data_IF_353407835134
#
_entry.id   IF_353407835134
#
_cell.length_a   1.000
_cell.length_b   1.000
_cell.length_c   1.000
_cell.angle_alpha   90.00
_cell.angle_beta   90.00
_cell.angle_gamma   90.00
#
_symmetry.space_group_name_H-M   'P 1'
#
loop_
_entity.id
_entity.type
_entity.pdbx_description
1 polymer ?
#
# COMPACT_ATOMS: atom_id res chain seq x y z
N UNK A 1 22.88 14.95 20.38
CA UNK A 1 22.37 13.59 20.97
C UNK A 1 22.00 12.30 20.25
N UNK A 2 22.10 11.23 20.11
CA UNK A 2 22.10 10.70 19.53
C UNK A 2 20.69 10.03 18.84
N UNK A 3 19.65 10.54 17.87
CA UNK A 3 17.97 9.97 17.59
C UNK A 3 17.84 8.58 18.43
N UNK A 4 17.17 8.57 18.87
CA UNK A 4 16.25 6.99 19.78
C UNK A 4 15.69 6.57 18.65
N UNK A 5 16.25 5.24 18.20
CA UNK A 5 16.03 4.20 16.86
C UNK A 5 14.38 3.75 17.38
N UNK A 6 13.60 3.67 16.61
CA UNK A 6 12.34 2.45 16.63
C UNK A 6 12.90 1.10 16.81
N UNK A 7 12.32 0.13 17.87
CA UNK A 7 12.19 -1.27 17.48
C UNK A 7 11.56 -1.48 16.80
N UNK A 8 12.84 -2.17 15.53
CA UNK A 8 12.39 -2.58 14.20
C UNK A 8 11.66 -2.21 13.19
N UNK A 9 12.18 -0.58 13.31
CA UNK A 9 11.92 -0.03 12.22
C UNK A 9 13.46 0.14 10.86
N UNK A 10 12.63 0.19 9.31
CA UNK A 10 13.26 -0.03 8.64
C UNK A 10 13.24 0.86 7.51
N UNK A 11 14.36 1.62 7.70
CA UNK A 11 14.51 2.74 6.47
C UNK A 11 14.28 2.41 4.78
N UNK A 12 13.71 3.37 4.11
CA UNK A 12 12.98 2.78 3.01
C UNK A 12 13.64 4.00 1.68
N UNK A 13 14.12 5.17 2.81
CA UNK A 13 14.25 6.53 1.77
C UNK A 13 15.06 7.45 2.38
N UNK A 14 15.81 8.01 1.72
CA UNK A 14 16.39 9.49 2.24
C UNK A 14 17.34 9.40 3.72
N UNK A 15 17.55 8.22 4.05
CA UNK A 15 17.93 9.10 5.69
C UNK A 15 17.29 9.24 6.56
N UNK A 16 15.71 9.60 6.25
CA UNK A 16 14.85 9.87 7.19
C UNK A 16 13.20 9.53 7.05
N UNK A 17 13.05 8.39 6.51
CA UNK A 17 11.75 7.52 5.64
C UNK A 17 12.22 6.46 6.29
N UNK A 18 10.98 5.64 7.46
CA UNK A 18 11.05 4.68 8.24
C UNK A 18 9.88 4.28 7.98
N UNK A 19 9.67 2.82 7.99
CA UNK A 19 8.42 1.82 8.15
C UNK A 19 8.60 1.25 9.21
N UNK A 20 7.56 0.81 9.90
CA UNK A 20 7.48 0.51 11.24
C UNK A 20 6.24 -0.35 11.51
N UNK A 21 6.18 -1.77 12.15
CA UNK A 21 4.89 -2.11 12.25
C UNK A 21 4.65 -1.76 13.86
N UNK A 22 3.47 -1.57 14.59
CA UNK A 22 3.14 -1.22 15.63
C UNK A 22 1.68 -1.53 15.85
N UNK A 23 0.95 -1.58 16.97
CA UNK A 23 -0.24 -1.64 17.16
C UNK A 23 -0.97 -0.37 17.29
N UNK A 24 -0.36 0.73 17.36
CA UNK A 24 -0.80 2.06 18.05
C UNK A 24 0.13 3.45 17.34
N UNK A 25 -0.15 4.26 16.27
CA UNK A 25 0.68 5.30 15.63
C UNK A 25 1.13 5.84 17.22
N UNK A 26 2.60 6.38 17.53
CA UNK A 26 3.26 7.32 18.54
C UNK A 26 2.67 8.53 18.16
N UNK A 27 2.72 9.29 19.54
CA UNK A 27 3.00 10.57 18.98
C UNK A 27 3.96 11.10 18.58
N UNK A 28 4.16 12.44 17.57
CA UNK A 28 4.80 13.52 17.64
C UNK A 28 5.69 13.62 18.44
N UNK A 29 7.20 13.36 18.16
CA UNK A 29 8.11 14.09 18.90
C UNK A 29 9.38 15.30 18.40
N UNK A 30 10.27 15.91 19.23
CA UNK A 30 10.34 17.13 18.35
C UNK A 30 11.67 16.30 17.36
N UNK A 31 12.03 14.66 17.03
CA UNK A 31 13.22 15.05 16.48
C UNK A 31 11.82 13.57 15.39
N UNK A 32 10.71 13.21 15.18
CA UNK A 32 10.11 12.00 14.66
C UNK A 32 8.60 12.77 14.59
N UNK A 33 8.24 12.25 13.09
CA UNK A 33 6.85 12.28 12.99
C UNK A 33 6.12 11.00 12.32
N UNK A 34 5.09 10.52 13.59
CA UNK A 34 4.38 9.30 12.58
C UNK A 34 3.15 9.64 11.81
N UNK A 35 2.92 8.09 11.04
CA UNK A 35 1.24 8.58 10.41
C UNK A 35 1.13 7.06 10.35
N UNK A 36 -0.10 6.90 9.81
CA UNK A 36 -0.37 5.92 9.16
C UNK A 36 -1.15 6.05 8.06
N UNK A 37 -1.59 5.26 7.17
CA UNK A 37 -2.58 4.63 6.24
C UNK A 37 -3.25 3.90 6.17
N UNK A 38 -3.51 2.85 7.72
CA UNK A 38 -4.41 1.83 7.11
C UNK A 38 -5.61 1.46 7.77
N UNK A 39 -6.10 3.05 7.91
CA UNK A 39 -7.80 3.80 8.09
C UNK A 39 -7.88 4.79 6.84
N UNK A 40 -6.86 4.87 5.98
CA UNK A 40 -6.98 5.90 4.49
C UNK A 40 -6.92 5.77 3.30
N UNK A 41 -6.16 4.36 2.81
CA UNK A 41 -5.78 4.00 1.86
C UNK A 41 -6.10 2.18 2.10
N UNK A 42 -7.48 2.20 2.33
CA UNK A 42 -7.88 0.71 2.58
C UNK A 42 -8.50 0.08 1.30
N UNK A 43 -7.94 -1.43 1.14
CA UNK A 43 -8.23 -2.46 0.04
C UNK A 43 -10.27 -2.35 0.30
N UNK A 44 -10.31 -2.68 -0.73
CA UNK A 44 -11.49 -2.76 -1.29
C UNK A 44 -12.49 -4.28 -1.57
N UNK A 45 -12.36 -5.46 -0.64
CA UNK A 45 -12.04 -6.81 -0.66
C UNK A 45 -13.37 -7.17 -1.80
N UNK A 46 -13.19 -8.22 -2.89
CA UNK A 46 -14.18 -9.16 -3.49
C UNK A 46 -14.73 -10.28 -2.92
N UNK A 47 -13.71 -10.56 -2.13
CA UNK A 47 -13.84 -11.96 -1.27
C UNK A 47 -13.21 -12.44 -0.33
N UNK A 48 -12.12 -13.02 -0.61
CA UNK A 48 -10.71 -13.44 0.99
C UNK A 48 -9.53 -12.22 0.37
N UNK A 49 -9.65 -11.89 -0.57
CA UNK A 49 -8.55 -10.97 -1.46
C UNK A 49 -8.79 -9.89 -0.37
N UNK A 50 -7.19 -9.19 -0.08
CA UNK A 50 -6.14 -7.88 0.95
C UNK A 50 -5.64 -6.82 0.02
N UNK A 51 -5.51 -6.77 -1.39
CA UNK A 51 -4.57 -6.37 -2.33
C UNK A 51 -4.54 -6.76 -3.18
N UNK A 52 -3.68 -5.91 -4.00
CA UNK A 52 -2.59 -4.76 -3.77
C UNK A 52 -3.25 -3.73 -3.71
N UNK A 53 -3.53 -2.44 -3.32
CA UNK A 53 -3.91 -1.47 -3.25
C UNK A 53 -3.26 -0.66 -5.22
N UNK A 54 -4.91 -0.42 -5.44
CA UNK A 54 -4.89 0.44 -6.80
C UNK A 54 -3.82 1.58 -6.71
N UNK A 55 -3.72 1.41 -8.43
CA UNK A 55 -2.41 2.60 -8.68
C UNK A 55 -3.04 4.12 -8.21
N UNK A 56 -4.13 4.80 -8.16
CA UNK A 56 -4.86 5.86 -7.59
C UNK A 56 -4.40 5.85 -6.01
N UNK A 57 -4.77 4.97 -5.39
CA UNK A 57 -4.10 4.76 -3.50
C UNK A 57 -2.68 4.34 -3.74
N UNK A 58 -1.80 4.71 -5.11
CA UNK A 58 0.00 4.14 -4.42
C UNK A 58 -0.03 6.04 -4.67
N UNK A 59 -1.01 6.45 -5.95
CA UNK A 59 -0.77 7.96 -6.25
C UNK A 59 -1.22 9.27 -5.31
N UNK A 60 -2.13 8.81 -4.46
CA UNK A 60 -2.42 9.62 -3.25
C UNK A 60 -0.97 9.52 -2.53
N UNK A 61 -0.45 7.74 -2.03
CA UNK A 61 0.80 7.81 -0.68
C UNK A 61 1.61 8.97 -1.33
N UNK A 62 1.83 8.45 -2.78
CA UNK A 62 3.21 9.25 -3.46
C UNK A 62 3.45 11.02 -2.72
N UNK A 63 1.82 11.34 -3.68
CA UNK A 63 1.79 12.65 -2.80
C UNK A 63 1.94 13.32 -1.65
N UNK A 64 1.10 12.41 -0.66
CA UNK A 64 0.91 12.99 0.28
C UNK A 64 2.26 12.83 1.36
N UNK A 65 3.30 11.84 0.69
CA UNK A 65 4.70 11.52 1.73
C UNK A 65 5.79 12.72 0.63
N UNK A 66 5.53 13.11 -0.13
CA UNK A 66 6.11 14.26 -0.86
C UNK A 66 5.88 15.77 -0.22
N UNK A 67 4.53 15.43 0.11
CA UNK A 67 4.19 17.22 0.54
C UNK A 67 4.48 17.24 2.17
N UNK A 68 4.73 16.16 2.55
CA UNK A 68 5.30 15.48 4.49
C UNK A 68 6.63 15.96 4.49
N UNK A 69 7.33 15.48 2.90
CA UNK A 69 8.77 15.51 2.80
C UNK A 69 9.50 17.14 2.58
N UNK A 70 8.70 18.02 2.11
CA UNK A 70 8.36 19.61 2.01
C UNK A 70 7.91 20.50 3.04
N UNK A 71 7.54 19.41 3.78
CA UNK A 71 6.94 20.49 5.33
C UNK A 71 7.90 20.77 5.87
N UNK A 72 7.92 22.01 6.07
CA UNK A 72 8.93 22.79 6.56
C UNK A 72 8.80 22.50 8.51
N UNK A 73 7.48 22.46 8.88
CA UNK A 73 7.33 21.83 9.80
C UNK A 73 8.27 20.54 10.39
N UNK A 74 8.64 19.59 9.03
CA UNK A 74 9.14 18.95 9.26
C UNK A 74 10.29 18.01 9.25
N UNK A 75 10.98 19.09 8.52
CA UNK A 75 13.01 19.45 8.39
C UNK A 75 13.50 18.62 9.25
N UNK A 76 14.39 18.04 9.10
CA UNK A 76 15.31 17.45 9.79
C UNK A 76 14.80 15.96 10.51
N UNK A 77 13.32 16.01 10.80
CA UNK A 77 12.44 15.29 11.48
C UNK A 77 12.19 14.12 10.88
N UNK A 78 12.92 12.35 11.47
CA UNK A 78 12.77 11.60 11.28
C UNK A 78 10.45 10.94 10.61
N UNK A 79 10.16 10.80 9.24
CA UNK A 79 8.97 10.34 9.02
C UNK A 79 8.93 8.59 9.08
N UNK A 80 8.24 8.40 9.98
CA UNK A 80 7.63 7.13 9.91
C UNK A 80 6.43 6.90 9.65
N UNK A 81 6.28 5.79 8.46
CA UNK A 81 5.04 5.33 7.63
C UNK A 81 4.64 4.05 8.80
N UNK A 82 4.01 4.11 9.77
CA UNK A 82 3.19 3.27 10.99
C UNK A 82 2.43 2.65 10.38
N UNK A 83 2.33 0.94 10.25
CA UNK A 83 1.11 -0.22 10.35
C UNK A 83 1.07 -0.77 11.35
N UNK A 84 -0.11 -1.50 11.13
CA UNK A 84 -0.56 -2.13 12.02
C UNK A 84 -0.38 -4.53 11.81
N UNK A 85 -0.19 -4.42 12.68
CA UNK A 85 0.19 -5.84 12.00
C UNK A 85 -0.70 -6.84 11.90
N UNK A 86 -1.58 -6.87 11.29
CA UNK A 86 -2.27 -7.65 10.09
C UNK A 86 -1.14 -7.81 9.43
N UNK A 87 -1.81 -9.38 8.20
CA UNK A 87 -1.26 -9.45 7.54
C UNK A 87 -1.54 -9.02 5.86
N UNK A 88 -2.51 -7.78 5.91
CA UNK A 88 -2.86 -7.14 4.58
C UNK A 88 -2.64 -5.60 4.75
N UNK A 89 -2.62 -5.62 6.16
CA UNK A 89 -1.76 -3.63 6.29
C UNK A 89 0.01 -3.58 6.32
N UNK A 90 0.72 -4.62 6.44
CA UNK A 90 1.52 -4.81 6.62
C UNK A 90 2.22 -4.83 5.20
N UNK A 91 1.64 -5.75 3.95
CA UNK A 91 1.35 -6.39 2.94
C UNK A 91 1.29 -5.21 1.89
N UNK A 92 0.08 -4.18 2.01
CA UNK A 92 -0.17 -3.11 1.77
C UNK A 92 0.73 -2.14 1.55
N UNK A 93 0.98 -1.75 3.26
CA UNK A 93 2.02 -0.26 3.38
C UNK A 93 3.26 -0.79 2.87
N UNK A 94 4.05 -2.00 3.20
CA UNK A 94 5.08 -1.84 2.40
C UNK A 94 5.02 -2.33 0.67
N UNK A 95 4.06 -2.03 0.09
CA UNK A 95 3.80 -2.00 -1.20
C UNK A 95 3.82 -0.17 -1.48
N UNK A 96 3.06 0.80 -0.84
CA UNK A 96 3.10 1.93 -0.71
C UNK A 96 3.83 2.53 -0.85
N UNK A 97 4.96 2.08 0.63
CA UNK A 97 6.46 2.60 0.13
C UNK A 97 7.38 2.39 -0.60
N UNK A 98 7.30 1.29 -0.90
CA UNK A 98 8.32 0.68 -2.23
C UNK A 98 7.72 1.23 -3.39
N UNK A 99 6.76 1.41 -3.89
CA UNK A 99 6.03 2.04 -5.22
C UNK A 99 6.64 3.71 -5.12
N UNK A 100 6.44 4.41 -3.99
CA UNK A 100 6.97 5.45 -4.01
C UNK A 100 8.74 5.79 -4.36
N UNK A 101 9.53 4.85 -3.32
CA UNK A 101 10.48 4.66 -3.90
C UNK A 101 11.26 4.51 -5.41
N UNK A 102 10.15 3.77 -6.14
CA UNK A 102 10.06 3.63 -7.74
C UNK A 102 9.52 4.73 -8.12
N UNK A 103 8.67 5.31 -7.94
CA UNK A 103 7.51 6.52 -8.74
C UNK A 103 8.48 7.70 -8.53
N UNK A 104 9.26 8.04 -7.01
CA UNK A 104 9.20 9.89 -6.66
C UNK A 104 10.45 9.64 -6.56
N UNK A 105 11.55 8.36 -6.34
CA UNK A 105 13.27 8.31 -6.44
C UNK A 105 13.65 7.47 -7.15
N UNK A 106 12.77 6.78 -8.20
CA UNK A 106 13.33 6.67 -9.41
C UNK A 106 14.05 5.37 -9.54
N UNK A 107 13.89 4.76 -8.18
CA UNK A 107 14.78 3.09 -8.02
C UNK A 107 13.72 2.05 -9.17
N UNK A 108 14.91 1.24 -9.55
CA UNK A 108 14.00 -0.24 -10.13
C UNK A 108 13.43 -0.51 -8.80
N UNK A 109 12.51 -1.45 -9.13
CA UNK A 109 11.33 -2.60 -8.29
C UNK A 109 11.92 -3.51 -7.40
N UNK A 110 13.43 -3.85 -7.70
CA UNK A 110 14.80 -4.93 -6.79
C UNK A 110 14.65 -3.72 -6.04
N UNK A 111 15.29 -2.92 -5.88
CA UNK A 111 15.56 -1.66 -4.94
C UNK A 111 15.30 -1.08 -4.60
N UNK A 112 13.48 -0.87 -4.69
CA UNK A 112 12.57 -0.54 -4.09
C UNK A 112 12.22 -1.16 -3.38
N UNK A 113 12.48 -2.54 -3.02
CA UNK A 113 11.83 -3.38 -2.43
C UNK A 113 12.88 -4.03 -1.35
N UNK A 114 14.15 -3.86 -1.79
CA UNK A 114 15.71 -4.02 -1.07
C UNK A 114 15.06 -3.73 0.43
N UNK A 115 14.60 -3.12 0.94
CA UNK A 115 15.08 -2.58 2.18
C UNK A 115 14.05 -4.25 3.21
N UNK A 116 12.69 -4.44 2.61
CA UNK A 116 11.85 -5.34 3.04
C UNK A 116 12.11 -6.86 2.58
N UNK A 117 13.29 -7.09 2.02
CA UNK A 117 13.02 -8.30 1.73
C UNK A 117 13.19 -9.35 2.62
N UNK A 118 13.64 -9.23 3.81
CA UNK A 118 13.88 -10.03 5.26
C UNK A 118 12.86 -8.96 6.28
N UNK A 119 11.88 -8.78 6.14
CA UNK A 119 10.71 -8.43 7.11
C UNK A 119 10.15 -9.55 7.83
N UNK A 120 10.20 -9.55 8.83
CA UNK A 120 9.49 -10.68 10.03
C UNK A 120 8.55 -9.82 10.42
N UNK A 121 7.03 -11.10 10.98
CA UNK A 121 6.83 -12.32 9.66
C UNK A 121 7.17 -12.36 7.87
N UNK A 122 7.56 -12.93 7.76
CA UNK A 122 7.06 -12.85 6.33
C UNK A 122 6.12 -12.39 5.66
N UNK A 123 5.67 -11.39 4.41
CA UNK A 123 4.92 -11.40 3.67
C UNK A 123 4.09 -11.95 3.03
N UNK A 124 2.67 -12.21 3.46
CA UNK A 124 1.95 -13.18 2.64
C UNK A 124 1.45 -12.59 1.40
N UNK A 125 1.46 -13.27 0.06
CA UNK A 125 1.49 -12.59 -1.54
C UNK A 125 0.22 -12.49 -1.37
N UNK A 126 -0.49 -11.61 -2.19
CA UNK A 126 -1.18 -11.00 -2.34
C UNK A 126 -2.44 -12.25 -2.86
N UNK A 127 -3.45 -12.97 -2.79
CA UNK A 127 -4.54 -13.77 -3.41
C UNK A 127 -5.57 -12.98 -4.81
N UNK A 128 -5.66 -14.00 -5.02
CA UNK A 128 -6.77 -13.94 -6.63
C UNK A 128 -7.90 -13.66 -5.39
N UNK A 129 -9.06 -13.30 -5.87
CA UNK A 129 -10.43 -12.92 -5.49
C UNK A 129 -11.32 -14.66 -5.54
N UNK A 130 -10.78 -15.47 -5.88
CA UNK A 130 -11.42 -16.94 -5.84
C UNK A 130 -12.31 -17.69 -5.07
N UNK A 131 -12.96 -18.43 -4.65
CA UNK A 131 -14.12 -18.50 -3.61
C UNK A 131 -13.28 -19.81 -2.55
N UNK A 132 -11.80 -20.54 -4.29
CA UNK A 132 -11.25 -21.56 -3.33
C UNK A 132 -9.65 -21.10 -3.15
N UNK A 133 -9.14 -22.26 -2.80
CA UNK A 133 -7.37 -22.14 -2.82
C UNK A 133 -7.06 -20.80 -3.69
N UNK A 134 -6.25 -19.82 -3.44
CA UNK A 134 -5.61 -19.35 -4.42
C UNK A 134 -4.59 -19.86 -5.10
N UNK A 135 -4.84 -19.86 -6.84
CA UNK A 135 -4.38 -20.24 -8.06
C UNK A 135 -3.30 -19.59 -8.34
N UNK A 136 -3.03 -18.38 -7.47
CA UNK A 136 -2.22 -17.17 -8.60
C UNK A 136 -1.65 -16.40 -7.80
N UNK A 137 -1.00 -16.60 -6.61
CA UNK A 137 -0.49 -15.68 -5.76
C UNK A 137 0.10 -14.38 -5.91
N UNK A 138 0.06 -13.30 -6.19
CA UNK A 138 1.68 -12.17 -6.42
C UNK A 138 1.72 -11.37 -5.45
N UNK A 139 3.31 -11.33 -5.59
CA UNK A 139 4.07 -10.53 -4.87
C UNK A 139 4.09 -9.17 -4.80
N UNK A 140 4.18 -8.43 -3.83
CA UNK A 140 4.65 -7.05 -4.10
C UNK A 140 5.57 -6.60 -4.96
N UNK A 141 6.46 -7.45 -5.02
CA UNK A 141 7.68 -7.39 -6.14
C UNK A 141 6.95 -7.26 -7.66
N UNK A 142 5.96 -8.23 -7.46
CA UNK A 142 5.57 -8.49 -8.68
C UNK A 142 4.50 -7.44 -9.16
N UNK A 143 3.94 -6.63 -8.17
CA UNK A 143 3.08 -5.26 -8.50
C UNK A 143 3.96 -4.25 -9.06
N UNK A 144 5.31 -3.92 -8.01
CA UNK A 144 6.26 -3.14 -8.59
C UNK A 144 6.50 -3.17 -10.08
N UNK A 145 7.12 -4.65 -10.07
CA UNK A 145 7.65 -4.82 -12.04
C UNK A 145 6.18 -4.23 -12.72
N UNK A 146 5.05 -4.52 -12.52
CA UNK A 146 3.67 -3.97 -13.38
C UNK A 146 3.94 -2.69 -13.23
N UNK A 147 3.77 -1.81 -12.21
CA UNK A 147 4.25 -0.18 -11.69
C UNK A 147 5.16 0.52 -12.76
N UNK A 148 6.26 -0.54 -12.68
CA UNK A 148 7.88 0.13 -13.51
C UNK A 148 7.37 -0.01 -14.96
N UNK A 149 6.56 -1.16 -15.22
CA UNK A 149 6.34 -1.49 -16.90
C UNK A 149 5.30 -0.21 -17.13
N UNK A 150 4.33 0.07 -16.35
CA UNK A 150 3.20 1.09 -16.78
C UNK A 150 3.85 2.48 -17.08
N UNK A 151 4.57 3.01 -15.97
CA UNK A 151 5.82 4.37 -16.81
C UNK A 151 6.20 3.80 -17.75
N UNK A 152 7.26 2.93 -17.98
CA UNK A 152 7.67 2.68 -19.28
C UNK A 152 7.53 2.74 -20.73
N UNK A 153 6.09 2.81 -20.65
CA UNK A 153 5.10 2.61 -21.43
C UNK A 153 4.09 3.70 -21.74
N UNK A 154 4.66 5.04 -20.87
CA UNK A 154 3.47 6.12 -20.43
C UNK A 154 2.06 5.67 -20.17
N UNK A 155 1.88 4.32 -19.69
CA UNK A 155 0.40 4.43 -19.13
C UNK A 155 -0.06 5.46 -18.12
N UNK A 156 1.15 5.22 -16.59
CA UNK A 156 1.13 5.78 -15.73
C UNK A 156 2.20 7.16 -15.58
N UNK A 157 1.65 8.02 -15.83
CA UNK A 157 2.82 9.40 -15.63
C UNK A 157 2.41 10.18 -14.41
N UNK A 158 3.57 10.13 -13.30
CA UNK A 158 2.64 10.82 -11.72
C UNK A 158 2.33 11.95 -11.38
N UNK A 159 2.90 12.58 -12.55
CA UNK A 159 2.41 14.44 -12.10
C UNK A 159 1.51 14.88 -12.89
N UNK A 160 0.75 13.76 -13.90
CA UNK A 160 -0.91 14.28 -14.63
C UNK A 160 -1.80 13.11 -14.22
N UNK A 161 -1.18 11.90 -13.57
CA UNK A 161 -2.63 10.98 -13.47
C UNK A 161 -3.38 11.66 -12.10
N UNK A 162 -4.59 11.13 -12.91
CA UNK A 162 -5.69 11.56 -11.89
C UNK A 162 -6.50 10.78 -11.36
N UNK A 163 -5.98 10.50 -10.03
CA UNK A 163 -6.64 9.28 -9.33
C UNK A 163 -8.31 9.17 -8.84
N UNK A 164 -8.87 10.49 -8.76
CA UNK A 164 -10.57 10.46 -8.78
C UNK A 164 -11.03 10.28 -9.92
N UNK A 165 -10.93 10.34 -11.16
CA UNK A 165 -11.26 9.98 -12.47
C UNK A 165 -10.74 8.72 -12.78
N UNK A 166 -9.55 7.99 -12.22
CA UNK A 166 -9.40 6.96 -11.94
C UNK A 166 -10.39 5.64 -11.41
N UNK A 167 -10.71 6.29 -10.26
CA UNK A 167 -11.45 5.43 -9.64
C UNK A 167 -12.76 5.00 -9.97
N UNK A 168 -12.93 6.52 -10.47
CA UNK A 168 -14.02 6.93 -11.02
C UNK A 168 -15.05 5.61 -12.39
N UNK A 169 -14.03 5.76 -13.13
CA UNK A 169 -14.18 4.30 -14.18
C UNK A 169 -14.50 3.05 -13.56
N UNK A 170 -13.15 2.78 -12.46
CA UNK A 170 -13.03 1.48 -11.77
C UNK A 170 -14.31 0.89 -11.19
N UNK A 171 -14.84 2.05 -10.71
CA UNK A 171 -16.55 1.93 -9.59
C UNK A 171 -17.26 1.25 -10.70
N UNK A 172 -17.78 2.31 -11.90
CA UNK A 172 -18.74 2.07 -12.97
C UNK A 172 -18.47 0.96 -13.58
N UNK A 173 -17.49 0.35 -13.75
CA UNK A 173 -16.92 -1.13 -14.44
C UNK A 173 -17.44 -2.00 -13.82
N UNK A 174 -17.05 -1.95 -12.48
CA UNK A 174 -17.12 -3.11 -11.59
C UNK A 174 -19.32 -3.34 -10.72
N UNK A 175 -19.70 -1.61 -11.05
CA UNK A 175 -21.17 -1.83 -10.59
C UNK A 175 -21.69 -2.88 -10.77
N UNK A 176 -22.21 -3.24 -11.83
CA UNK A 176 -22.59 -4.33 -12.63
C UNK A 176 -22.26 -5.72 -11.67
N UNK A 177 -20.89 -5.65 -12.07
CA UNK A 177 -20.73 -7.24 -11.54
C UNK A 177 -20.79 -7.65 -9.95
N UNK A 178 -21.00 -6.13 -9.36
CA UNK A 178 -20.82 -6.47 -7.36
C UNK A 178 -22.74 -6.56 -7.53
N UNK A 179 -23.19 -6.29 -8.20
CA UNK A 179 -24.81 -5.94 -8.22
C UNK A 179 -25.15 -8.09 -8.76
N UNK A 180 -24.47 -8.50 -9.19
CA UNK A 180 -24.51 -9.86 -9.60
C UNK A 180 -24.16 -10.97 -8.62
N UNK A 181 -23.41 -10.39 -8.01
CA UNK A 181 -22.47 -11.14 -7.26
C UNK A 181 -22.82 -11.11 -6.04
N UNK A 182 -23.37 -9.73 -5.00
CA UNK A 182 -24.34 -10.18 -3.90
C UNK A 182 -25.41 -10.78 -3.91
N UNK A 183 -26.13 -10.98 -5.44
CA UNK A 183 -27.07 -11.64 -5.36
C UNK A 183 -27.05 -13.04 -4.97
N UNK A 184 -25.97 -13.35 -5.83
CA UNK A 184 -25.79 -14.72 -5.61
C UNK A 184 -25.39 -15.11 -4.60
N UNK A 185 -24.70 -14.11 -3.12
CA UNK A 185 -23.93 -14.41 -1.91
C UNK A 185 -25.19 -14.88 -1.66
N UNK A 186 -26.11 -13.79 -1.29
CA UNK A 186 -27.71 -13.87 -0.31
C UNK A 186 -28.28 -15.00 -0.77
N UNK A 187 -28.63 -15.12 -2.31
CA UNK A 187 -28.55 -16.93 -2.11
C UNK A 187 -28.11 -18.09 -1.87
N UNK A 188 -26.72 -18.14 -1.48
CA UNK A 188 -26.19 -19.14 -1.47
C UNK A 188 -26.15 -19.40 0.22
N UNK A 189 -26.12 -17.68 0.94
CA UNK A 189 -26.23 -17.86 2.58
C UNK A 189 -27.86 -18.25 3.01
N UNK A 190 -28.58 -17.73 2.18
CA UNK A 190 -30.01 -18.33 2.63
C UNK A 190 -30.27 -19.84 2.10
N UNK A 191 -29.74 -20.79 1.18
CA UNK A 191 -29.55 -21.78 0.95
C UNK A 191 -29.16 -22.89 2.04
N UNK A 192 -28.23 -22.38 2.96
CA UNK A 192 -27.61 -22.90 4.00
C UNK A 192 -28.22 -22.81 5.54
N UNK A 193 -29.21 -22.13 5.55
CA UNK A 193 -29.81 -21.55 6.92
C UNK A 193 -31.24 -22.04 6.97
N UNK A 194 -31.98 -22.76 5.71
CA UNK A 194 -32.95 -23.29 5.64
C UNK A 194 -33.19 -25.00 5.60
#
# INVERSE_FOLDING_TARGET
MAQQKVPGEIEFGLGRLFWVCMRHVPLDTEDSTFFSTDDVLVYDPYYGDFGPLNIAQICRYCRMLTHKLNDPQLQGKRIYHVCKPQTDTRANSILLCSAWALVCNGKKPQEAYAPFVNVKPALVPYRDASLGPPSYPITVLHCLGGLAKAISLGWYVHETFNPDEYEHYERVEVSPLRACHNARYDACYDARHT
#
